data_IF_197406669672
#
_entry.id   IF_197406669672
#
_cell.length_a   1.000
_cell.length_b   1.000
_cell.length_c   1.000
_cell.angle_alpha   90.00
_cell.angle_beta   90.00
_cell.angle_gamma   90.00
#
_symmetry.space_group_name_H-M   'P 1'
#
loop_
_entity.id
_entity.type
_entity.pdbx_description
1 polymer ?
#
# COMPACT_ATOMS: atom_id res chain seq x y z
N UNK A 1 -22.61 16.65 21.86
CA UNK A 1 -21.79 15.38 21.44
C UNK A 1 -22.53 15.50 19.29
N UNK A 2 -21.87 16.02 18.71
CA UNK A 2 -22.91 16.61 17.90
C UNK A 2 -21.77 15.81 16.57
N UNK A 3 -22.73 15.36 15.25
CA UNK A 3 -22.15 14.97 14.22
C UNK A 3 -21.17 15.30 13.89
N UNK A 4 -20.47 16.84 13.87
CA UNK A 4 -19.48 17.32 13.49
C UNK A 4 -17.86 16.85 14.22
N UNK A 5 -18.14 16.79 15.12
CA UNK A 5 -17.23 15.71 16.32
C UNK A 5 -16.65 14.77 16.21
N UNK A 6 -17.51 13.88 15.67
CA UNK A 6 -17.57 12.76 15.29
C UNK A 6 -16.83 12.36 13.74
N UNK A 7 -17.05 13.43 12.56
CA UNK A 7 -16.13 13.74 11.51
C UNK A 7 -14.63 14.02 11.82
N UNK A 8 -14.82 14.93 12.64
CA UNK A 8 -13.24 15.27 12.85
C UNK A 8 -12.33 14.15 13.35
N UNK A 9 -13.11 13.38 13.94
CA UNK A 9 -12.20 12.89 15.05
C UNK A 9 -11.75 11.49 14.17
N UNK A 10 -12.96 10.81 12.77
CA UNK A 10 -12.52 10.03 11.73
C UNK A 10 -11.79 10.41 10.63
N UNK A 11 -11.72 11.81 10.21
CA UNK A 11 -10.34 12.73 9.32
C UNK A 11 -9.21 12.50 10.08
N UNK A 12 -9.31 12.71 11.48
CA UNK A 12 -7.77 12.54 11.97
C UNK A 12 -6.92 11.06 11.83
N UNK A 13 -8.03 10.52 12.31
CA UNK A 13 -7.49 8.82 12.23
C UNK A 13 -7.54 8.23 10.84
N UNK A 14 -7.83 8.63 9.74
CA UNK A 14 -7.83 8.32 8.20
C UNK A 14 -6.28 9.20 8.14
N UNK A 15 -5.54 10.17 8.29
CA UNK A 15 -4.64 11.12 8.21
C UNK A 15 -3.45 10.33 9.07
N UNK A 16 -3.74 10.09 9.89
CA UNK A 16 -2.39 8.98 11.25
C UNK A 16 -2.31 8.12 10.31
N UNK A 17 -3.40 7.19 9.70
CA UNK A 17 -3.57 5.73 9.19
C UNK A 17 -2.29 6.20 7.64
N UNK A 18 -2.67 7.28 7.20
CA UNK A 18 -2.04 7.56 5.79
C UNK A 18 -0.38 7.44 6.07
N UNK A 19 0.08 8.41 6.80
CA UNK A 19 1.51 9.03 7.40
C UNK A 19 1.75 7.74 8.39
N UNK A 20 1.14 6.48 8.77
CA UNK A 20 1.60 5.79 8.99
C UNK A 20 2.54 4.67 8.10
N UNK A 21 1.81 4.25 7.36
CA UNK A 21 2.10 3.54 6.12
C UNK A 21 2.52 3.73 5.37
N UNK A 22 2.74 5.27 4.96
CA UNK A 22 3.61 5.94 4.18
C UNK A 22 5.52 6.21 4.75
N UNK A 23 5.37 6.28 6.13
CA UNK A 23 6.78 5.86 6.93
C UNK A 23 7.48 5.05 7.28
N UNK A 24 6.56 3.72 7.55
CA UNK A 24 6.75 2.58 8.21
C UNK A 24 6.22 1.25 6.49
N UNK A 25 6.29 1.02 5.36
CA UNK A 25 5.77 0.62 4.63
C UNK A 25 5.38 -0.65 4.83
N UNK A 26 4.39 -1.64 4.73
CA UNK A 26 4.27 -2.68 5.19
C UNK A 26 4.78 -3.39 4.05
N UNK A 27 5.31 -4.57 4.08
CA UNK A 27 5.83 -5.23 2.82
C UNK A 27 6.27 -4.71 1.76
N UNK A 28 7.30 -3.68 1.68
CA UNK A 28 7.89 -3.04 1.01
C UNK A 28 9.46 -4.04 0.53
N UNK A 29 9.76 -3.95 -0.93
CA UNK A 29 10.74 -4.88 -0.96
C UNK A 29 10.53 -6.00 -2.75
N UNK A 30 11.24 -6.64 -2.98
CA UNK A 30 11.00 -7.90 -3.90
C UNK A 30 10.81 -9.41 -3.52
N UNK A 31 10.45 -9.58 -4.18
CA UNK A 31 9.90 -11.61 -3.77
C UNK A 31 10.81 -11.91 -5.32
N UNK A 32 12.19 -12.60 -4.61
CA UNK A 32 13.18 -13.16 -6.20
C UNK A 32 12.48 -14.12 -6.64
N UNK A 33 11.39 -14.76 -6.40
CA UNK A 33 11.06 -16.02 -6.88
C UNK A 33 9.40 -15.77 -7.17
N UNK A 34 8.99 -14.18 -7.40
CA UNK A 34 7.61 -14.20 -7.78
C UNK A 34 7.10 -14.82 -8.94
N UNK A 35 5.52 -15.25 -8.59
CA UNK A 35 4.98 -15.74 -9.70
C UNK A 35 4.46 -14.73 -10.52
N UNK A 36 4.25 -13.64 -10.67
CA UNK A 36 3.56 -12.75 -10.95
C UNK A 36 4.04 -11.30 -10.43
N UNK A 37 4.31 -10.42 -11.41
CA UNK A 37 4.93 -9.02 -11.14
C UNK A 37 3.71 -7.96 -12.15
N UNK A 38 3.93 -6.62 -11.39
CA UNK A 38 3.15 -5.63 -12.49
C UNK A 38 3.74 -4.59 -12.17
N UNK A 39 4.01 -3.48 -12.98
CA UNK A 39 4.56 -2.38 -12.87
C UNK A 39 3.37 -1.21 -13.35
N UNK A 40 3.29 -0.14 -12.31
CA UNK A 40 2.67 1.25 -12.62
C UNK A 40 2.89 2.66 -12.98
N UNK A 41 3.11 3.49 -13.62
CA UNK A 41 3.30 4.74 -13.38
C UNK A 41 2.31 5.76 -13.38
N UNK A 42 2.35 6.47 -12.79
CA UNK A 42 1.30 7.93 -12.48
C UNK A 42 2.79 9.12 -13.00
N UNK A 43 2.80 9.35 -14.34
CA UNK A 43 3.65 10.42 -14.39
C UNK A 43 3.03 12.09 -13.72
N UNK A 44 2.04 12.02 -13.46
CA UNK A 44 1.45 13.44 -13.03
C UNK A 44 2.26 13.67 -11.41
N UNK A 45 2.33 12.49 -10.66
CA UNK A 45 3.08 12.80 -9.49
C UNK A 45 4.26 12.68 -9.54
N UNK A 46 4.95 11.33 -10.33
CA UNK A 46 5.86 10.97 -10.92
C UNK A 46 6.05 9.46 -10.05
N UNK A 47 4.49 8.60 -9.60
CA UNK A 47 4.49 7.61 -8.86
C UNK A 47 5.36 6.42 -10.27
N UNK A 48 6.25 5.69 -9.13
CA UNK A 48 7.07 4.32 -10.59
C UNK A 48 6.62 2.91 -9.17
N UNK A 49 5.82 2.50 -8.82
CA UNK A 49 5.27 1.39 -8.10
C UNK A 49 5.12 -0.17 -8.71
N UNK A 50 6.17 -1.06 -8.07
CA UNK A 50 5.71 -2.43 -8.23
C UNK A 50 5.28 -3.45 -7.61
N UNK A 51 4.21 -4.10 -8.15
CA UNK A 51 3.85 -5.20 -7.09
C UNK A 51 4.46 -6.80 -7.45
N UNK A 52 4.86 -6.99 -6.78
CA UNK A 52 4.86 -8.67 -6.83
C UNK A 52 4.43 -9.72 -5.64
N UNK A 53 3.73 -10.75 -6.79
CA UNK A 53 3.13 -11.80 -6.16
C UNK A 53 3.91 -13.05 -6.08
N UNK A 54 3.33 -13.74 -5.10
CA UNK A 54 3.83 -15.14 -5.16
C UNK A 54 2.43 -16.34 -4.79
N UNK A 55 1.69 -16.92 -6.12
CA UNK A 55 0.67 -17.38 -5.82
C UNK A 55 1.43 -19.07 -5.82
N UNK A 56 -0.01 -19.22 -5.38
CA UNK A 56 -0.03 -20.92 -5.16
C UNK A 56 -1.29 -21.39 -5.02
N UNK A 57 -1.64 -22.07 -6.28
CA UNK A 57 -3.17 -22.20 -6.44
C UNK A 57 -3.77 -21.02 -6.41
N UNK A 58 -4.34 -20.81 -6.16
CA UNK A 58 -5.85 -19.74 -5.87
C UNK A 58 -5.43 -18.77 -4.45
N UNK A 59 -4.15 -19.39 -3.97
CA UNK A 59 -3.99 -18.54 -2.65
C UNK A 59 -2.53 -17.87 -2.93
N UNK A 60 -2.64 -16.33 -2.80
CA UNK A 60 -1.66 -15.33 -2.64
C UNK A 60 -0.60 -15.46 -0.96
N UNK A 61 0.18 -16.03 -1.21
CA UNK A 61 1.02 -17.09 -0.07
C UNK A 61 1.91 -15.98 0.26
N UNK A 62 2.52 -14.92 -0.59
CA UNK A 62 3.16 -13.72 -0.43
C UNK A 62 3.07 -12.57 -1.17
N UNK A 63 3.03 -10.98 -0.93
CA UNK A 63 3.02 -10.14 -1.80
C UNK A 63 4.01 -9.24 -1.16
N UNK A 64 4.60 -8.33 -2.24
CA UNK A 64 5.49 -6.94 -1.63
C UNK A 64 4.99 -5.85 -2.62
N UNK A 65 5.58 -5.00 -2.08
CA UNK A 65 5.60 -3.98 -3.44
C UNK A 65 7.26 -2.96 -3.34
N UNK A 66 7.36 -2.88 -4.41
CA UNK A 66 8.75 -1.61 -4.13
C UNK A 66 8.38 -0.63 -5.56
N UNK A 67 9.70 0.24 -5.11
CA UNK A 67 9.95 1.55 -5.64
C UNK A 67 8.94 2.83 -5.23
N UNK A 68 8.99 3.93 -5.88
CA UNK A 68 8.89 5.23 -5.34
C UNK A 68 8.39 6.07 -5.81
N UNK A 69 7.25 6.53 -4.80
CA UNK A 69 6.14 7.73 -5.18
C UNK A 69 5.90 8.27 -3.90
N UNK A 70 4.44 9.30 -4.83
CA UNK A 70 4.04 10.34 -3.41
C UNK A 70 3.45 9.61 -2.22
N UNK A 71 3.17 10.47 -1.32
CA UNK A 71 2.81 9.72 0.19
C UNK A 71 1.67 8.71 -0.10
N UNK A 72 0.81 9.30 -0.40
CA UNK A 72 -0.23 8.60 -0.82
C UNK A 72 -0.43 7.28 -1.66
N UNK A 73 0.66 7.47 -2.83
CA UNK A 73 0.88 5.87 -3.51
C UNK A 73 1.29 4.88 -2.88
N UNK A 74 2.64 5.81 -1.91
CA UNK A 74 3.09 4.66 -0.85
C UNK A 74 2.36 3.88 0.21
N UNK A 75 1.49 5.12 0.71
CA UNK A 75 0.32 4.21 1.61
C UNK A 75 -0.44 3.47 1.01
N UNK A 76 -0.87 3.41 0.01
CA UNK A 76 -2.07 3.19 -0.37
C UNK A 76 -1.59 1.73 -0.86
N UNK A 77 -0.20 1.66 -1.65
CA UNK A 77 0.12 0.12 -1.81
C UNK A 77 0.53 -0.67 -0.61
N UNK A 78 1.65 -0.04 0.80
CA UNK A 78 1.51 -0.57 1.79
C UNK A 78 0.06 -0.98 2.39
N UNK A 79 -1.00 -0.71 2.45
CA UNK A 79 -2.39 -0.70 3.07
C UNK A 79 -3.08 -2.18 2.22
N UNK A 80 -2.33 -1.94 0.66
CA UNK A 80 -3.53 -2.49 -0.33
C UNK A 80 -2.66 -4.08 0.33
N UNK A 81 -1.41 -4.26 0.54
CA UNK A 81 -0.45 -5.31 0.47
C UNK A 81 -0.42 -5.88 1.89
N UNK A 82 -0.88 -5.42 2.76
CA UNK A 82 -0.70 -5.41 4.44
C UNK A 82 -2.13 -5.92 4.34
N UNK A 83 -3.31 -5.58 3.64
CA UNK A 83 -4.87 -6.13 3.64
C UNK A 83 -4.52 -7.54 2.75
N UNK A 84 -4.45 -7.70 1.98
CA UNK A 84 -4.24 -9.01 0.83
C UNK A 84 -3.46 -9.92 1.29
N UNK A 85 -2.14 -9.71 2.42
CA UNK A 85 -1.40 -11.03 2.84
C UNK A 85 -2.15 -11.28 3.80
N UNK A 86 -2.31 -12.55 3.93
CA UNK A 86 -3.00 -13.71 4.74
C UNK A 86 -2.73 -13.65 6.38
#
# INVERSE_FOLDING_TARGET
>A
MTDSDNQSDLDELYQDIIIEHNQNPQNYGDIPDSTHNAEGFNPFCGDDIKIHLLVKGDTINDIKFSGSGCAISQASASMMTDRLKN
#
